data_IF_248027459563
#
_entry.id   IF_248027459563
#
_cell.length_a   1.000
_cell.length_b   1.000
_cell.length_c   1.000
_cell.angle_alpha   90.00
_cell.angle_beta   90.00
_cell.angle_gamma   90.00
#
_symmetry.space_group_name_H-M   'P 1'
#
loop_
_entity.id
_entity.type
_entity.pdbx_description
1 polymer ?
#
# COMPACT_ATOMS: atom_id res chain seq x y z
N UNK A 1 -12.32 9.52 -5.16
CA UNK A 1 -13.14 10.92 -4.45
C UNK A 1 -14.63 10.64 -5.08
N UNK A 2 -14.90 10.16 -6.31
CA UNK A 2 -15.53 10.50 -7.44
C UNK A 2 -16.74 9.88 -7.05
N UNK A 3 -16.33 8.68 -6.75
CA UNK A 3 -17.52 7.28 -6.54
C UNK A 3 -18.38 8.26 -5.37
N UNK A 4 -17.50 8.89 -4.39
CA UNK A 4 -17.91 9.05 -2.96
C UNK A 4 -19.38 10.58 -3.45
N UNK A 5 -18.49 11.53 -3.80
CA UNK A 5 -19.65 12.75 -4.66
C UNK A 5 -20.06 12.11 -5.61
N UNK A 6 -20.05 11.26 -6.53
CA UNK A 6 -21.45 10.59 -6.76
C UNK A 6 -22.84 10.19 -5.96
N UNK A 7 -22.33 9.20 -5.18
CA UNK A 7 -23.60 8.36 -3.97
C UNK A 7 -24.17 10.15 -3.61
N UNK A 8 -23.25 10.86 -2.90
CA UNK A 8 -24.21 11.50 -2.38
C UNK A 8 -24.12 12.80 -2.86
N UNK A 9 -24.16 12.63 -4.27
CA UNK A 9 -24.62 14.00 -4.95
C UNK A 9 -24.17 15.52 -4.89
N UNK A 10 -23.06 15.27 -4.31
CA UNK A 10 -22.13 16.66 -4.38
C UNK A 10 -21.93 17.46 -5.62
N UNK A 11 -22.29 18.33 -5.63
CA UNK A 11 -22.32 19.85 -6.91
C UNK A 11 -20.73 20.07 -6.87
N UNK A 12 -20.03 19.90 -7.72
CA UNK A 12 -18.58 21.08 -7.95
C UNK A 12 -18.87 22.32 -7.15
N UNK A 13 -19.79 22.66 -7.55
CA UNK A 13 -20.12 24.11 -6.63
C UNK A 13 -20.20 24.52 -5.34
N UNK A 14 -20.32 22.75 -4.60
CA UNK A 14 -19.74 22.72 -3.16
C UNK A 14 -18.97 23.10 -2.56
N UNK A 15 -18.11 22.98 -3.42
CA UNK A 15 -16.43 23.01 -3.11
C UNK A 15 -15.87 22.24 -2.39
N UNK A 16 -16.51 21.00 -1.79
CA UNK A 16 -16.24 20.06 -0.50
C UNK A 16 -14.91 19.77 -0.72
N UNK A 17 -14.14 19.68 0.25
CA UNK A 17 -13.00 19.38 0.39
C UNK A 17 -13.02 17.44 0.53
N UNK A 18 -11.93 16.82 0.16
CA UNK A 18 -11.80 15.22 -0.12
C UNK A 18 -12.02 14.87 1.43
N UNK A 19 -12.37 15.38 2.57
CA UNK A 19 -12.15 15.25 4.27
C UNK A 19 -13.61 15.75 4.41
N UNK A 20 -14.11 15.91 4.16
CA UNK A 20 -15.67 16.68 4.22
C UNK A 20 -16.31 15.46 3.36
N UNK A 21 -16.12 14.87 2.26
CA UNK A 21 -17.35 13.95 1.41
C UNK A 21 -17.06 12.51 2.49
N UNK A 22 -15.47 12.42 2.63
CA UNK A 22 -15.16 10.99 3.67
C UNK A 22 -16.17 11.46 4.60
N UNK A 23 -15.84 11.89 5.54
CA UNK A 23 -16.80 12.36 6.84
C UNK A 23 -17.63 12.27 6.44
N UNK A 24 -18.72 12.87 5.59
CA UNK A 24 -20.33 12.72 4.81
C UNK A 24 -20.33 11.14 5.06
N UNK A 25 -19.21 10.12 4.53
CA UNK A 25 -18.99 8.80 4.20
C UNK A 25 -19.03 8.02 5.23
N UNK A 26 -18.85 8.36 6.31
CA UNK A 26 -18.42 7.81 7.90
C UNK A 26 -17.46 6.61 7.39
N UNK A 27 -16.17 7.52 6.52
CA UNK A 27 -14.86 6.17 5.76
C UNK A 27 -14.20 6.64 7.37
N UNK A 28 -14.00 5.49 8.57
CA UNK A 28 -13.07 5.84 9.24
C UNK A 28 -11.51 5.28 8.82
N UNK A 29 -10.94 4.16 8.11
CA UNK A 29 -10.22 3.75 7.43
C UNK A 29 -10.18 3.91 5.87
N UNK A 30 -9.42 3.83 4.93
CA UNK A 30 -9.30 3.43 3.36
C UNK A 30 -8.68 2.53 3.40
N UNK A 31 -10.08 1.55 2.65
CA UNK A 31 -9.06 0.15 2.24
C UNK A 31 -7.54 -0.05 1.67
N UNK A 32 -6.88 1.00 1.07
CA UNK A 32 -5.88 1.17 0.98
C UNK A 32 -4.76 0.95 1.93
N UNK A 33 -4.95 1.73 3.00
CA UNK A 33 -4.37 1.94 4.70
C UNK A 33 -4.24 0.82 5.09
N UNK A 34 -5.49 0.14 5.08
CA UNK A 34 -5.76 -1.42 5.76
C UNK A 34 -4.65 -2.52 4.99
N UNK A 35 -4.48 -2.15 3.54
CA UNK A 35 -4.41 -3.57 2.84
C UNK A 35 -2.84 -3.20 3.04
N UNK A 36 -2.11 -1.77 2.88
CA UNK A 36 -0.66 -1.59 3.63
C UNK A 36 -0.47 -2.07 4.78
N UNK A 37 -0.73 -1.52 6.09
CA UNK A 37 -1.41 -2.18 7.54
C UNK A 37 -0.73 -3.92 7.49
N UNK A 38 -1.55 -4.56 6.57
CA UNK A 38 -1.41 -5.82 6.62
C UNK A 38 -0.36 -6.68 6.24
N UNK A 39 0.06 -6.26 4.75
CA UNK A 39 0.89 -6.25 3.84
C UNK A 39 2.25 -5.76 4.67
N UNK A 40 2.48 -4.68 5.43
CA UNK A 40 3.56 -4.67 6.37
C UNK A 40 3.35 -5.44 7.59
N UNK A 41 2.65 -5.67 8.14
CA UNK A 41 2.38 -6.84 9.41
C UNK A 41 3.15 -8.46 8.83
N UNK A 42 2.66 -8.77 7.93
CA UNK A 42 3.21 -9.99 7.13
C UNK A 42 4.52 -9.80 6.57
N UNK A 43 5.03 -9.23 6.35
CA UNK A 43 6.57 -8.42 6.02
C UNK A 43 7.07 -8.60 7.01
N UNK A 44 6.95 -8.11 8.18
CA UNK A 44 7.58 -7.64 9.79
C UNK A 44 7.97 -9.66 10.39
N UNK A 45 6.53 -10.15 10.00
CA UNK A 45 6.48 -11.78 10.49
C UNK A 45 7.56 -12.20 9.82
N UNK A 46 8.06 -12.50 8.46
CA UNK A 46 8.45 -12.96 7.70
C UNK A 46 10.35 -12.48 7.84
N UNK A 47 10.30 -11.03 8.27
CA UNK A 47 11.95 -10.47 8.24
C UNK A 47 12.09 -11.56 10.05
N UNK A 48 11.14 -11.29 10.76
CA UNK A 48 11.77 -11.73 11.80
C UNK A 48 11.77 -13.45 12.01
N UNK A 49 11.45 -13.97 11.14
CA UNK A 49 11.76 -15.42 10.51
C UNK A 49 10.88 -15.97 11.16
N UNK A 50 9.44 -15.70 11.75
CA UNK A 50 8.34 -16.48 12.51
C UNK A 50 7.54 -17.51 11.04
N UNK A 51 8.08 -17.10 9.88
CA UNK A 51 7.22 -17.97 9.05
C UNK A 51 8.43 -19.09 8.38
N UNK A 52 9.43 -19.30 8.97
CA UNK A 52 11.02 -20.18 8.28
C UNK A 52 11.25 -19.34 7.36
N UNK A 53 12.74 -19.83 7.40
CA UNK A 53 13.92 -19.65 6.94
C UNK A 53 13.82 -19.40 5.38
N UNK A 54 13.03 -20.18 4.38
CA UNK A 54 12.78 -20.02 2.83
C UNK A 54 12.14 -18.51 2.58
N UNK A 55 10.57 -18.23 3.21
CA UNK A 55 9.95 -16.74 3.27
C UNK A 55 11.29 -15.66 3.40
N UNK A 56 12.15 -15.69 4.59
CA UNK A 56 13.26 -14.75 4.74
C UNK A 56 14.20 -14.25 3.74
N UNK A 57 14.33 -15.74 3.09
CA UNK A 57 15.41 -16.16 2.14
C UNK A 57 14.42 -15.33 0.43
N UNK A 58 13.38 -15.56 0.56
CA UNK A 58 12.74 -15.32 -0.75
C UNK A 58 12.25 -13.63 -0.75
N UNK A 59 12.28 -12.86 0.65
CA UNK A 59 12.35 -11.85 0.27
C UNK A 59 13.48 -10.83 0.47
N UNK A 60 14.74 -11.30 1.00
CA UNK A 60 16.00 -10.79 1.24
C UNK A 60 16.63 -11.47 -0.07
N UNK A 61 16.64 -12.38 -0.23
CA UNK A 61 17.11 -12.55 -1.78
C UNK A 61 17.01 -11.75 -2.89
N UNK A 62 18.26 -10.93 -3.19
CA UNK A 62 18.08 -10.52 -4.67
C UNK A 62 18.95 -11.04 -5.02
N UNK A 63 18.49 -11.19 -6.54
CA UNK A 63 18.74 -11.63 -7.43
C UNK A 63 20.00 -11.08 -7.86
N UNK A 64 20.87 -11.51 -8.32
CA UNK A 64 22.11 -10.26 -8.78
C UNK A 64 21.81 -10.01 -10.16
N UNK A 65 21.76 -9.16 -11.00
CA UNK A 65 21.42 -8.63 -12.24
C UNK A 65 20.67 -7.13 -12.56
N UNK A 66 20.26 -6.60 -12.77
CA UNK A 66 19.30 -5.89 -13.38
C UNK A 66 17.86 -6.34 -14.24
N UNK A 67 17.14 -5.79 -13.64
CA UNK A 67 15.92 -6.22 -14.36
C UNK A 67 15.97 -5.25 -15.73
N UNK A 68 14.85 -6.01 -16.82
CA UNK A 68 15.19 -5.27 -17.99
C UNK A 68 14.43 -3.92 -18.01
N UNK A 69 14.75 -3.38 -18.74
CA UNK A 69 14.68 -1.67 -18.92
C UNK A 69 13.28 -1.25 -18.91
N UNK A 70 12.29 -2.13 -19.33
CA UNK A 70 11.01 -2.02 -19.93
C UNK A 70 10.15 -1.17 -18.23
N UNK A 71 9.01 -2.09 -18.32
CA UNK A 71 7.97 -2.02 -17.09
C UNK A 71 8.54 -2.91 -15.91
N UNK A 72 9.22 -2.69 -15.30
CA UNK A 72 9.25 -3.96 -14.28
C UNK A 72 7.93 -3.84 -13.36
N UNK A 73 7.57 -5.01 -13.29
CA UNK A 73 6.56 -5.56 -12.32
C UNK A 73 6.82 -4.68 -10.40
N UNK A 74 5.80 -4.09 -10.23
CA UNK A 74 6.46 -3.79 -8.59
C UNK A 74 6.47 -4.94 -7.96
N UNK A 75 7.62 -5.32 -6.89
CA UNK A 75 7.54 -6.48 -5.97
C UNK A 75 6.98 -5.90 -5.24
N UNK A 76 7.33 -7.04 -3.98
CA UNK A 76 6.77 -6.48 -2.18
C UNK A 76 7.92 -5.59 -1.66
N UNK A 77 9.08 -6.37 -2.25
CA UNK A 77 10.03 -4.79 -1.17
C UNK A 77 10.31 -3.63 -2.26
N UNK A 78 9.56 -3.41 -3.11
CA UNK A 78 9.31 -1.93 -3.46
C UNK A 78 8.36 -1.30 -2.62
N UNK A 79 7.12 -1.93 -2.34
CA UNK A 79 6.11 -1.87 -1.43
C UNK A 79 6.86 -1.15 -0.07
N UNK A 80 7.07 -2.35 0.35
CA UNK A 80 7.80 -1.90 1.85
C UNK A 80 8.84 -0.48 1.52
N UNK A 81 10.08 -0.47 1.10
CA UNK A 81 10.88 0.58 0.88
C UNK A 81 9.87 1.26 0.36
N UNK A 82 8.89 1.68 -0.11
CA UNK A 82 8.31 3.33 -1.01
C UNK A 82 7.30 3.76 0.70
N UNK A 83 6.92 2.72 1.09
CA UNK A 83 6.00 3.15 2.35
C UNK A 83 6.72 3.22 3.60
N UNK A 84 7.40 2.74 4.07
CA UNK A 84 8.56 2.87 5.03
C UNK A 84 10.17 3.71 5.32
N UNK A 85 9.93 3.61 4.07
CA UNK A 85 11.40 4.82 3.41
C UNK A 85 12.72 3.62 3.77
N UNK A 86 12.57 2.23 4.27
CA UNK A 86 13.24 1.58 4.51
C UNK A 86 14.64 1.27 3.69
N UNK A 87 16.10 1.84 4.07
CA UNK A 87 17.01 1.67 2.99
C UNK A 87 17.53 0.21 3.12
N UNK A 88 17.61 -0.39 1.68
CA UNK A 88 18.12 -1.70 1.84
C UNK A 88 19.27 -1.78 1.25
#
# INVERSE_FOLDING_TARGET
MWCFKRVFRISRKEHKTNEEVLKAADVTERLLDQLIKRKLRYAGNVIRGSLGHLLHLALEGRIEGQRGRERPKRSWTDDIKQWTHYRT
#
